data_IF_366506428682
#
_entry.id   IF_366506428682
#
_cell.length_a   1.000
_cell.length_b   1.000
_cell.length_c   1.000
_cell.angle_alpha   90.00
_cell.angle_beta   90.00
_cell.angle_gamma   90.00
#
_symmetry.space_group_name_H-M   'P 1'
#
loop_
_entity.id
_entity.type
_entity.pdbx_description
1 polymer ?
#
# COMPACT_ATOMS: atom_id res chain seq x y z
N UNK A 1 -9.67 0.29 -8.84
CA UNK A 1 -8.96 -0.84 -8.87
C UNK A 1 -8.03 -1.15 -7.63
N UNK A 2 -6.79 -0.48 -8.21
CA UNK A 2 -5.55 -0.13 -7.22
C UNK A 2 -6.07 -0.10 -5.54
N UNK A 3 -6.40 0.93 -5.44
CA UNK A 3 -7.09 1.19 -4.43
C UNK A 3 -7.58 0.60 -3.45
N UNK A 4 -8.91 -0.25 -3.84
CA UNK A 4 -9.13 -1.40 -3.83
C UNK A 4 -8.29 -2.94 -3.34
N UNK A 5 -7.17 -3.10 -4.18
CA UNK A 5 -6.53 -4.46 -3.75
C UNK A 5 -5.50 -3.69 -2.71
N UNK A 6 -4.41 -2.57 -2.60
CA UNK A 6 -4.30 -2.15 -1.73
C UNK A 6 -4.58 -2.08 -0.14
N UNK A 7 -6.44 -1.77 0.01
CA UNK A 7 -6.84 -1.74 0.51
C UNK A 7 -7.01 -3.18 1.14
N UNK A 8 -7.61 -4.40 0.53
CA UNK A 8 -7.65 -5.79 0.96
C UNK A 8 -6.36 -6.12 1.32
N UNK A 9 -5.63 -5.87 1.13
CA UNK A 9 -4.02 -6.78 1.43
C UNK A 9 -4.01 -6.05 3.16
N UNK A 10 -3.83 -4.76 3.03
CA UNK A 10 -3.76 -4.19 3.75
C UNK A 10 -4.25 -4.62 5.37
N UNK A 11 -5.58 -4.59 5.03
CA UNK A 11 -6.29 -5.40 5.96
C UNK A 11 -6.61 -6.37 6.79
N UNK A 12 -6.02 -7.36 5.86
CA UNK A 12 -5.83 -8.53 5.82
C UNK A 12 -4.44 -8.82 6.82
N UNK A 13 -3.70 -8.22 6.79
CA UNK A 13 -2.58 -8.27 7.35
C UNK A 13 -2.36 -6.91 8.69
N UNK A 14 -3.37 -6.28 9.26
CA UNK A 14 -3.33 -5.42 10.31
C UNK A 14 -4.19 -5.84 11.50
N UNK A 15 -4.13 -5.76 12.41
CA UNK A 15 -4.83 -5.39 13.61
C UNK A 15 -6.32 -4.86 13.74
N UNK A 16 -6.14 -3.56 13.46
CA UNK A 16 -7.30 -2.68 13.02
C UNK A 16 -7.42 -2.01 11.72
N UNK A 17 -8.13 -3.07 11.11
CA UNK A 17 -8.90 -2.64 9.46
C UNK A 17 -9.69 -1.91 9.17
N UNK A 18 -10.31 -1.38 10.48
CA UNK A 18 -11.15 0.07 10.30
C UNK A 18 -10.37 1.20 10.32
N UNK A 19 -9.07 1.06 10.90
CA UNK A 19 -8.15 2.39 10.20
C UNK A 19 -6.88 2.59 9.35
N UNK A 20 -7.92 1.77 8.20
CA UNK A 20 -6.52 1.07 6.67
C UNK A 20 -7.60 2.13 5.76
N UNK A 21 -6.54 3.33 5.44
CA UNK A 21 -6.90 4.17 4.51
C UNK A 21 -6.16 4.14 3.02
N UNK A 22 -6.95 4.03 1.98
CA UNK A 22 -5.69 4.40 0.85
C UNK A 22 -5.93 5.45 0.06
N UNK A 23 -5.18 6.61 -0.05
CA UNK A 23 -5.32 7.45 -1.10
C UNK A 23 -4.34 7.91 -2.30
N UNK A 24 -4.91 8.17 -3.62
CA UNK A 24 -3.68 8.15 -4.67
C UNK A 24 -3.73 9.79 -4.96
N UNK A 25 -2.44 9.62 -5.10
CA UNK A 25 -1.85 11.57 -5.69
C UNK A 25 -1.55 11.02 -6.79
N UNK A 26 -1.64 11.83 -7.63
CA UNK A 26 -1.02 12.11 -8.95
C UNK A 26 -0.01 12.80 -8.89
N UNK A 27 1.32 12.52 -9.26
CA UNK A 27 2.77 13.34 -9.12
C UNK A 27 3.29 13.18 -10.50
N UNK A 28 3.27 14.10 -11.27
CA UNK A 28 4.01 13.90 -12.79
C UNK A 28 3.03 13.00 -13.75
N UNK A 29 4.15 11.77 -13.93
CA UNK A 29 3.62 10.52 -14.45
C UNK A 29 3.64 9.45 -13.48
N UNK A 30 3.70 9.77 -12.08
CA UNK A 30 3.72 8.64 -11.88
C UNK A 30 2.70 8.90 -10.57
N UNK A 31 1.88 7.33 -10.19
CA UNK A 31 0.54 7.51 -9.22
C UNK A 31 1.49 7.06 -7.88
N UNK A 32 0.74 8.16 -6.82
CA UNK A 32 1.27 7.44 -5.63
C UNK A 32 0.39 6.98 -4.68
N UNK A 33 0.17 6.02 -4.11
CA UNK A 33 -0.98 5.75 -3.63
C UNK A 33 -0.27 5.25 -2.20
N UNK A 34 -0.88 6.18 -1.34
CA UNK A 34 -1.10 6.40 0.16
C UNK A 34 -1.37 5.69 1.01
N UNK A 35 -0.57 4.96 1.77
CA UNK A 35 -1.39 3.73 2.58
C UNK A 35 -1.36 4.03 4.13
N UNK A 36 -2.44 4.62 4.45
CA UNK A 36 -2.54 5.30 5.92
C UNK A 36 -2.81 3.74 6.97
N UNK A 37 -2.60 3.02 8.07
CA UNK A 37 -2.87 2.27 8.55
C UNK A 37 -2.89 2.77 10.89
N UNK A 38 -3.19 2.27 11.58
CA UNK A 38 -3.29 2.56 12.74
C UNK A 38 -1.77 2.64 12.96
N UNK A 39 -1.57 3.73 14.44
CA UNK A 39 -0.19 3.97 14.94
C UNK A 39 0.49 2.73 15.66
N UNK A 40 -0.55 1.65 15.99
CA UNK A 40 -0.03 0.47 16.33
C UNK A 40 0.53 -0.81 15.79
N UNK A 41 -0.19 -0.50 14.66
CA UNK A 41 -0.32 -1.14 12.96
C UNK A 41 1.28 -0.57 12.62
N UNK A 42 1.67 0.41 12.48
CA UNK A 42 2.26 1.49 11.90
C UNK A 42 3.64 0.25 11.78
N UNK A 43 4.04 0.09 13.15
CA UNK A 43 5.20 -0.38 13.76
C UNK A 43 5.72 -1.94 12.94
N UNK A 44 4.75 -2.94 12.52
CA UNK A 44 4.24 -3.58 12.00
C UNK A 44 4.24 -3.82 10.55
N UNK A 45 3.73 -2.70 9.61
CA UNK A 45 3.82 -2.64 8.36
C UNK A 45 5.05 -2.44 8.09
N UNK A 46 5.95 -1.22 8.81
CA UNK A 46 7.57 -1.12 8.43
C UNK A 46 8.30 -1.89 9.42
N UNK A 47 8.12 -2.12 10.27
CA UNK A 47 8.81 -3.19 11.33
C UNK A 47 9.04 -4.78 10.70
N UNK A 48 9.66 -5.22 11.81
CA UNK A 48 9.54 -7.12 10.75
C UNK A 48 10.76 -7.08 9.55
N UNK A 49 11.19 -6.43 8.98
CA UNK A 49 12.18 -6.49 7.50
C UNK A 49 11.02 -5.68 6.61
N UNK A 50 10.12 -5.38 6.89
CA UNK A 50 9.21 -4.84 6.51
C UNK A 50 8.13 -5.62 5.23
N UNK A 51 7.86 -6.65 6.56
CA UNK A 51 6.92 -7.69 5.19
C UNK A 51 6.09 -7.33 4.44
N UNK A 52 5.21 -6.92 5.28
CA UNK A 52 3.70 -6.02 4.58
C UNK A 52 4.14 -5.17 3.63
N UNK A 53 5.21 -4.18 3.76
CA UNK A 53 5.81 -3.26 3.23
C UNK A 53 5.58 -3.42 1.58
N UNK A 54 6.74 -4.88 1.82
CA UNK A 54 7.14 -5.61 0.45
C UNK A 54 6.18 -6.23 0.03
N UNK A 55 4.81 -6.95 0.97
CA UNK A 55 4.30 -7.75 0.22
C UNK A 55 3.27 -6.71 -0.97
N UNK A 56 3.01 -5.62 -0.21
CA UNK A 56 2.21 -4.67 -0.93
C UNK A 56 2.74 -4.05 -2.38
N UNK A 57 4.13 -3.48 -1.89
CA UNK A 57 4.82 -3.24 -3.29
C UNK A 57 5.21 -4.21 -4.03
N UNK A 58 5.37 -5.48 -3.58
CA UNK A 58 5.74 -6.38 -5.12
C UNK A 58 3.85 -7.01 -5.83
N UNK A 59 2.76 -6.72 -5.47
CA UNK A 59 1.63 -6.71 -5.86
C UNK A 59 1.37 -5.51 -7.04
N UNK A 60 1.82 -4.28 -6.53
CA UNK A 60 2.06 -3.40 -6.99
C UNK A 60 2.26 -3.15 -8.32
N UNK A 61 3.46 -3.41 -8.25
CA UNK A 61 5.04 -3.41 -8.88
C UNK A 61 4.05 -4.35 -10.48
N UNK A 62 3.44 -5.64 -9.99
CA UNK A 62 3.68 -6.74 -10.94
C UNK A 62 2.24 -5.94 -11.62
N UNK A 63 1.18 -5.00 -11.01
CA UNK A 63 0.04 -4.57 -12.00
C UNK A 63 0.40 -3.54 -12.43
N UNK A 64 1.62 -2.62 -11.72
CA UNK A 64 1.66 -1.91 -12.55
C UNK A 64 2.84 -2.19 -14.07
N UNK A 65 3.22 -3.03 -14.28
CA UNK A 65 3.98 -3.62 -15.09
C UNK A 65 2.89 -3.88 -16.28
N UNK A 66 2.06 -5.36 -15.49
CA UNK A 66 0.91 -5.13 -16.38
C UNK A 66 0.03 -4.14 -17.10
N UNK A 67 -0.51 -3.13 -16.71
CA UNK A 67 -1.20 -2.14 -16.91
C UNK A 67 -0.27 -0.87 -17.62
N UNK A 68 1.35 -1.15 -17.72
CA UNK A 68 2.51 -0.07 -18.32
C UNK A 68 2.13 1.20 -17.43
N UNK A 69 2.04 1.30 -15.84
CA UNK A 69 1.91 2.47 -15.40
C UNK A 69 3.22 2.51 -14.52
N UNK A 70 3.45 3.77 -14.25
CA UNK A 70 4.52 3.81 -12.94
C UNK A 70 3.49 4.46 -11.45
N UNK A 71 3.72 3.30 -10.83
CA UNK A 71 2.95 3.06 -9.67
C UNK A 71 4.00 3.41 -9.01
N UNK A 72 3.50 3.92 -7.45
CA UNK A 72 4.10 4.05 -6.33
C UNK A 72 3.78 3.76 -5.06
N UNK A 73 4.42 2.75 -4.05
CA UNK A 73 3.35 3.31 -2.62
C UNK A 73 4.59 3.18 -1.66
N UNK A 74 3.59 4.94 -0.44
CA UNK A 74 4.05 5.10 0.49
C UNK A 74 3.48 4.98 1.59
N UNK A 75 3.91 4.48 2.31
CA UNK A 75 3.14 3.96 4.02
C UNK A 75 3.43 5.69 4.63
N UNK A 76 2.15 5.89 5.36
CA UNK A 76 2.19 7.47 5.72
C UNK A 76 1.51 7.10 7.21
#
# INVERSE_FOLDING_TARGET
VMIELISLIAKSLVKQPDAVSVTMVQKGNVEVYELHVAPEDMGKVIGKQGRIAKAIRSVVKAAAIKENKKISVDIV
#
